data_IF_713985445823
#
_entry.id   IF_713985445823
#
_cell.length_a   1.000
_cell.length_b   1.000
_cell.length_c   1.000
_cell.angle_alpha   90.00
_cell.angle_beta   90.00
_cell.angle_gamma   90.00
#
_symmetry.space_group_name_H-M   'P 1'
#
loop_
_entity.id
_entity.type
_entity.pdbx_description
1 polymer ?
#
# COMPACT_ATOMS: atom_id res chain seq x y z
N UNK A 1 12.44 -21.56 10.69
CA UNK A 1 12.33 -20.72 11.97
C UNK A 1 10.74 -20.11 11.80
N UNK A 2 9.91 -20.51 12.40
CA UNK A 2 8.38 -20.08 12.80
C UNK A 2 8.39 -18.68 12.91
N UNK A 3 7.04 -18.34 12.75
CA UNK A 3 6.99 -16.88 12.84
C UNK A 3 6.86 -15.83 14.10
N UNK A 4 7.03 -17.24 14.77
CA UNK A 4 7.12 -16.07 16.42
C UNK A 4 8.13 -15.55 16.89
N UNK A 5 9.12 -16.19 16.50
CA UNK A 5 10.73 -16.65 16.63
C UNK A 5 11.04 -15.38 15.86
N UNK A 6 10.20 -15.65 14.51
CA UNK A 6 11.18 -14.60 13.28
C UNK A 6 10.81 -13.48 13.87
N UNK A 7 9.37 -12.97 14.04
CA UNK A 7 8.60 -11.62 14.36
C UNK A 7 9.45 -10.60 15.78
N UNK A 8 9.74 -11.77 17.12
CA UNK A 8 10.60 -11.09 17.79
C UNK A 8 12.07 -10.66 17.77
N UNK A 9 12.82 -11.45 16.35
CA UNK A 9 14.03 -10.86 16.26
C UNK A 9 13.80 -9.91 15.29
N UNK A 10 13.00 -9.47 14.35
CA UNK A 10 12.59 -8.56 13.53
C UNK A 10 12.09 -7.07 14.27
N UNK A 11 11.68 -7.95 15.27
CA UNK A 11 11.28 -6.14 15.98
C UNK A 11 12.05 -5.32 15.94
N UNK A 12 12.52 -5.11 16.58
CA UNK A 12 13.95 -4.30 17.05
C UNK A 12 14.61 -3.97 15.39
N UNK A 13 14.63 -4.48 14.39
CA UNK A 13 15.04 -4.34 13.30
C UNK A 13 14.10 -3.29 12.48
N UNK A 14 13.19 -3.41 12.46
CA UNK A 14 11.80 -2.62 11.65
C UNK A 14 11.39 -2.08 12.68
N UNK A 15 11.36 -1.76 13.94
CA UNK A 15 11.64 -0.27 14.79
C UNK A 15 12.89 0.78 14.29
N UNK A 16 14.24 0.29 13.78
CA UNK A 16 14.91 1.06 13.42
C UNK A 16 14.36 2.28 12.30
N UNK A 17 13.80 1.25 11.32
CA UNK A 17 13.61 1.96 10.36
C UNK A 17 12.22 3.03 10.64
N UNK A 18 10.79 1.90 10.94
CA UNK A 18 9.47 2.80 11.11
C UNK A 18 9.31 3.21 12.74
N UNK A 19 9.15 4.31 12.42
CA UNK A 19 9.10 4.97 14.29
C UNK A 19 7.74 4.72 14.05
N UNK A 20 6.66 5.17 13.59
CA UNK A 20 5.42 4.84 13.35
C UNK A 20 4.75 3.92 13.81
N UNK A 21 3.87 4.39 14.94
CA UNK A 21 2.79 3.24 15.48
C UNK A 21 2.11 2.57 14.59
N UNK A 22 2.68 1.13 13.59
CA UNK A 22 2.01 0.51 12.88
C UNK A 22 1.69 -1.36 13.20
N UNK A 23 1.03 -1.75 12.55
CA UNK A 23 1.09 -3.06 12.76
C UNK A 23 2.28 -4.33 12.08
N UNK A 24 3.19 -4.03 13.17
CA UNK A 24 4.62 -5.23 13.03
C UNK A 24 4.49 -6.11 13.26
N UNK A 25 3.49 -6.53 13.07
CA UNK A 25 3.14 -7.95 13.24
C UNK A 25 2.62 -8.49 11.79
N UNK A 26 1.28 -7.73 11.21
CA UNK A 26 1.49 -8.04 10.08
C UNK A 26 2.66 -7.54 8.86
N UNK A 27 3.48 -6.67 9.24
CA UNK A 27 4.43 -6.50 8.21
C UNK A 27 5.57 -7.44 8.71
N UNK A 28 5.49 -7.81 9.74
CA UNK A 28 6.73 -8.98 9.90
C UNK A 28 6.11 -10.45 9.06
N UNK A 29 4.97 -10.45 9.08
CA UNK A 29 4.48 -11.50 8.33
C UNK A 29 4.59 -11.40 6.83
N UNK A 30 4.70 -10.15 5.93
CA UNK A 30 4.69 -9.89 4.61
C UNK A 30 6.34 -9.95 3.94
N UNK A 31 7.30 -9.25 5.25
CA UNK A 31 8.41 -9.69 4.89
C UNK A 31 9.30 -10.94 5.41
N UNK A 32 8.86 -11.78 5.60
CA UNK A 32 9.15 -12.71 6.21
C UNK A 32 10.20 -13.56 4.95
N UNK A 33 9.48 -14.13 3.87
CA UNK A 33 9.93 -14.84 2.84
C UNK A 33 10.42 -13.91 1.66
N UNK A 34 11.04 -12.67 2.24
CA UNK A 34 11.54 -11.70 0.94
C UNK A 34 13.21 -10.84 1.50
N UNK A 35 13.14 -11.43 2.69
CA UNK A 35 14.55 -10.91 3.50
C UNK A 35 15.46 -12.17 3.62
N UNK A 36 17.01 -12.51 3.17
CA UNK A 36 17.49 -13.59 3.62
C UNK A 36 18.27 -12.76 5.08
N UNK A 37 18.76 -11.17 5.07
CA UNK A 37 19.50 -11.28 6.47
C UNK A 37 18.58 -9.92 7.11
N UNK A 38 19.02 -9.44 8.19
CA UNK A 38 18.35 -8.30 8.80
C UNK A 38 18.78 -7.04 7.70
N UNK A 39 19.47 -6.55 7.41
CA UNK A 39 20.17 -5.59 6.55
C UNK A 39 18.73 -5.68 5.38
N UNK A 40 18.49 -6.17 5.16
CA UNK A 40 17.54 -6.09 3.71
C UNK A 40 16.03 -5.82 4.28
N UNK A 41 15.79 -5.67 5.60
CA UNK A 41 14.59 -5.28 5.94
C UNK A 41 14.04 -3.53 6.09
N UNK A 42 15.14 -3.15 5.89
CA UNK A 42 15.06 -1.32 5.58
C UNK A 42 15.25 -1.17 4.09
N UNK A 43 15.57 -2.10 3.58
CA UNK A 43 15.00 -1.35 2.05
C UNK A 43 13.25 -2.46 1.76
N UNK A 44 12.97 -3.02 2.09
CA UNK A 44 11.49 -3.60 2.35
C UNK A 44 10.56 -2.55 2.57
N UNK A 45 10.54 -2.01 3.41
CA UNK A 45 9.78 -1.26 4.41
C UNK A 45 10.02 0.11 4.69
N UNK A 46 11.12 0.78 4.07
CA UNK A 46 11.55 2.12 4.29
C UNK A 46 10.31 3.11 3.46
N UNK A 47 9.30 2.64 2.96
CA UNK A 47 8.41 3.22 2.91
C UNK A 47 7.10 3.80 3.31
N UNK A 48 7.03 2.46 4.53
CA UNK A 48 5.93 2.89 5.78
C UNK A 48 6.28 4.08 6.67
N UNK A 49 7.77 4.18 6.83
CA UNK A 49 8.19 5.24 7.57
C UNK A 49 7.75 6.68 6.77
N UNK A 50 7.72 6.70 5.96
CA UNK A 50 7.34 8.01 4.59
C UNK A 50 7.57 7.48 3.13
N UNK A 51 6.74 8.35 2.55
CA UNK A 51 6.32 7.58 1.22
C UNK A 51 7.53 8.03 0.57
N UNK A 52 8.54 7.64 -0.18
CA UNK A 52 9.85 8.12 -0.97
C UNK A 52 9.21 9.11 -2.86
N UNK A 53 10.12 9.52 -2.91
CA UNK A 53 10.01 10.77 -3.70
C UNK A 53 10.02 9.39 -4.88
N UNK A 54 8.71 9.27 -5.66
CA UNK A 54 8.69 8.78 -7.13
C UNK A 54 8.58 9.27 -7.91
N UNK A 55 8.69 8.95 -9.21
CA UNK A 55 8.07 9.41 -10.98
C UNK A 55 6.68 9.06 -10.66
N UNK A 56 5.69 10.39 -11.17
CA UNK A 56 4.61 10.25 -11.39
C UNK A 56 3.70 9.44 -12.52
N UNK A 57 4.52 8.82 -13.46
CA UNK A 57 4.83 8.22 -14.46
C UNK A 57 4.79 6.71 -13.86
N UNK A 58 4.70 6.81 -12.48
CA UNK A 58 4.98 5.06 -11.98
C UNK A 58 3.16 4.44 -12.11
N UNK A 59 2.70 5.62 -12.05
CA UNK A 59 1.25 5.20 -12.02
C UNK A 59 0.83 4.51 -13.90
N UNK A 60 1.67 4.69 -14.56
CA UNK A 60 1.00 4.55 -15.91
C UNK A 60 1.39 2.89 -15.81
N UNK A 61 1.24 2.18 -15.95
CA UNK A 61 0.90 0.22 -16.14
C UNK A 61 0.22 -0.52 -17.32
N UNK A 62 1.28 -1.17 -18.26
CA UNK A 62 0.73 -1.54 -19.92
C UNK A 62 -0.12 -2.63 -19.03
N UNK A 63 -0.10 -3.19 -18.31
CA UNK A 63 -0.58 -4.86 -18.05
C UNK A 63 -1.81 -4.67 -17.24
N UNK A 64 -2.08 -3.29 -16.19
CA UNK A 64 -3.06 -2.89 -15.62
C UNK A 64 -4.11 -1.73 -16.28
N UNK A 65 -3.71 -1.59 -17.70
CA UNK A 65 -3.94 -0.33 -18.72
C UNK A 65 -4.43 0.93 -17.50
N UNK A 66 -3.58 1.39 -16.48
CA UNK A 66 -3.48 2.37 -15.64
C UNK A 66 -2.97 3.19 -16.38
N UNK A 67 -2.94 4.74 -16.13
CA UNK A 67 -2.22 6.04 -16.37
C UNK A 67 -2.78 7.39 -15.55
N UNK A 68 -1.91 8.23 -15.86
CA UNK A 68 -2.33 9.45 -14.91
C UNK A 68 -3.95 9.58 -14.54
N UNK A 69 -4.77 9.83 -16.02
CA UNK A 69 -6.02 10.04 -15.55
C UNK A 69 -6.88 9.25 -15.11
N UNK A 70 -6.85 7.92 -15.52
CA UNK A 70 -7.50 7.10 -14.61
C UNK A 70 -7.34 6.44 -13.31
N UNK A 71 -5.58 6.93 -13.35
CA UNK A 71 -5.63 6.24 -11.78
C UNK A 71 -5.86 7.44 -11.25
N UNK A 72 -6.24 8.71 -11.06
CA UNK A 72 -6.98 9.91 -10.58
C UNK A 72 -7.98 9.65 -10.77
N UNK A 73 -8.86 9.10 -11.55
CA UNK A 73 -10.52 9.01 -11.20
C UNK A 73 -10.60 7.59 -10.00
N UNK A 74 -9.74 6.56 -10.28
CA UNK A 74 -9.94 6.00 -9.77
C UNK A 74 -9.76 5.75 -8.05
N UNK A 75 -8.66 6.71 -7.69
CA UNK A 75 -8.36 7.23 -6.23
C UNK A 75 -9.32 7.87 -5.59
N UNK A 76 -9.90 9.13 -6.89
CA UNK A 76 -11.08 9.79 -5.98
C UNK A 76 -12.43 9.05 -5.94
N UNK A 77 -12.33 8.27 -7.08
CA UNK A 77 -14.12 7.01 -6.69
C UNK A 77 -13.90 6.49 -5.22
N UNK A 78 -12.52 6.07 -4.59
CA UNK A 78 -12.27 4.91 -3.58
C UNK A 78 -12.13 5.74 -2.47
N UNK A 79 -12.00 6.94 -2.83
CA UNK A 79 -11.56 7.65 -1.06
C UNK A 79 -12.86 7.51 -0.29
N UNK A 80 -14.28 8.29 -0.58
CA UNK A 80 -15.42 8.26 -0.14
C UNK A 80 -15.45 6.64 0.55
N UNK A 81 -15.20 5.46 -0.15
CA UNK A 81 -15.34 4.20 0.08
C UNK A 81 -14.70 4.11 1.34
N UNK A 82 -13.53 4.12 1.02
CA UNK A 82 -12.46 4.09 2.18
C UNK A 82 -12.51 5.16 3.88
N UNK A 83 -13.00 5.66 3.28
CA UNK A 83 -13.51 6.70 4.43
C UNK A 83 -14.47 6.23 5.10
N UNK A 84 -15.33 5.49 4.60
CA UNK A 84 -17.08 5.21 5.61
C UNK A 84 -16.35 3.36 5.78
N UNK A 85 -15.42 2.89 5.65
CA UNK A 85 -15.23 1.40 5.63
C UNK A 85 -14.16 1.96 7.20
N UNK A 86 -14.63 0.88 8.22
CA UNK A 86 -14.29 0.62 9.54
C UNK A 86 -13.05 -0.16 9.47
N UNK A 87 -13.06 -1.41 9.17
CA UNK A 87 -12.57 -2.67 9.00
C UNK A 87 -11.56 -2.53 8.05
N UNK A 88 -10.35 -2.01 8.56
CA UNK A 88 -9.16 -1.79 7.57
C UNK A 88 -8.28 -3.32 7.61
N UNK A 89 -8.98 -4.69 7.67
CA UNK A 89 -8.18 -5.49 8.07
C UNK A 89 -7.79 -5.97 6.02
N UNK A 90 -6.74 -6.44 5.75
CA UNK A 90 -6.95 -7.27 4.13
C UNK A 90 -7.65 -7.33 3.56
N UNK A 91 -8.39 -8.60 4.17
CA UNK A 91 -9.52 -9.25 3.32
C UNK A 91 -11.08 -8.11 3.50
N UNK A 92 -11.26 -7.43 4.18
CA UNK A 92 -12.20 -6.91 4.19
C UNK A 92 -12.20 -5.77 2.88
N UNK A 93 -11.11 -5.03 3.19
CA UNK A 93 -10.43 -3.97 2.08
C UNK A 93 -10.14 -4.30 1.01
N UNK A 94 -10.04 -5.67 0.41
CA UNK A 94 -9.61 -6.17 -0.55
C UNK A 94 -11.15 -6.93 -1.10
N UNK A 95 -12.27 -7.51 -0.67
CA UNK A 95 -13.54 -7.74 -0.47
C UNK A 95 -14.08 -5.94 -1.35
N UNK A 96 -13.89 -5.00 -0.46
CA UNK A 96 -14.76 -3.84 -1.04
C UNK A 96 -14.06 -3.21 -2.22
N UNK A 97 -12.53 -3.07 -2.16
CA UNK A 97 -12.14 -2.64 -3.74
C UNK A 97 -12.32 -3.55 -4.42
N UNK A 98 -12.23 -5.13 -4.59
CA UNK A 98 -12.76 -6.03 -5.43
C UNK A 98 -14.61 -5.44 -6.01
N UNK A 99 -15.09 -5.56 -5.25
CA UNK A 99 -16.39 -5.03 -5.20
C UNK A 99 -16.25 -4.03 -6.29
N UNK A 100 -15.94 -3.21 -5.79
CA UNK A 100 -15.88 -1.56 -7.00
C UNK A 100 -15.35 -1.86 -8.38
N UNK A 101 -14.20 -2.84 -8.16
CA UNK A 101 -13.88 -3.19 -9.68
C UNK A 101 -14.81 -3.42 -10.18
N UNK A 102 -15.17 -4.78 -10.16
CA UNK A 102 -16.73 -5.29 -10.40
C UNK A 102 -17.37 -4.15 -10.78
N UNK A 103 -17.84 -3.51 -10.46
CA UNK A 103 -18.93 -2.62 -10.06
C UNK A 103 -18.43 -1.84 -11.87
N UNK A 104 -17.16 -1.81 -12.26
CA UNK A 104 -16.72 -0.37 -12.99
C UNK A 104 -16.43 -1.82 -14.05
N UNK A 105 -16.57 -2.99 -14.03
CA UNK A 105 -16.16 -4.13 -14.87
C UNK A 105 -14.84 -4.03 -15.40
N UNK A 106 -14.04 -3.76 -14.51
CA UNK A 106 -12.49 -3.39 -14.60
C UNK A 106 -11.96 -5.08 -14.14
N UNK A 107 -10.68 -4.91 -14.26
CA UNK A 107 -10.13 -5.77 -12.84
C UNK A 107 -9.05 -5.08 -12.07
N UNK A 108 -8.97 -6.25 -11.16
CA UNK A 108 -8.81 -5.72 -9.66
C UNK A 108 -7.27 -5.17 -9.91
N UNK A 109 -6.24 -5.37 -10.74
CA UNK A 109 -5.61 -4.72 -11.12
C UNK A 109 -5.04 -3.27 -11.53
N UNK A 110 -6.29 -2.80 -11.90
CA UNK A 110 -6.77 -1.92 -12.36
C UNK A 110 -7.02 -1.02 -10.97
N UNK A 111 -7.61 -1.18 -10.28
CA UNK A 111 -7.86 -0.52 -9.21
C UNK A 111 -6.62 -0.24 -8.30
N UNK A 112 -6.44 -1.36 -7.80
CA UNK A 112 -5.03 -1.96 -7.63
C UNK A 112 -3.70 -1.21 -7.32
N UNK A 113 -3.37 -0.96 -8.58
CA UNK A 113 -1.81 -0.47 -9.02
C UNK A 113 -2.15 0.95 -8.61
N UNK A 114 -2.89 2.11 -8.58
CA UNK A 114 -3.01 3.57 -8.59
C UNK A 114 -2.88 3.81 -6.69
N UNK A 115 -3.51 2.33 -6.20
CA UNK A 115 -3.70 2.46 -4.58
C UNK A 115 -2.35 2.29 -4.08
N UNK A 116 -1.33 1.10 -4.51
CA UNK A 116 -0.18 0.44 -4.32
C UNK A 116 0.32 2.06 -4.55
N UNK A 117 0.74 2.55 -5.65
CA UNK A 117 1.54 3.89 -6.25
C UNK A 117 1.21 4.85 -4.93
N UNK A 118 0.11 4.84 -4.37
CA UNK A 118 -0.38 6.09 -3.92
C UNK A 118 -0.05 5.56 -2.19
N UNK A 119 -0.02 4.60 -2.20
CA UNK A 119 0.48 4.64 -0.16
C UNK A 119 1.85 4.09 -0.11
N UNK A 120 2.72 3.65 -0.80
CA UNK A 120 4.01 3.37 -1.27
C UNK A 120 4.96 3.75 -1.65
N UNK A 121 4.67 4.76 -3.10
CA UNK A 121 5.33 5.07 -3.84
C UNK A 121 6.36 4.21 -4.98
N UNK A 122 6.09 2.68 -4.49
CA UNK A 122 6.57 1.98 -5.39
C UNK A 122 6.08 1.14 -6.01
N UNK A 123 6.74 0.18 -7.06
CA UNK A 123 5.93 -0.51 -8.05
C UNK A 123 6.02 -2.08 -7.52
N UNK A 124 7.14 -2.33 -6.44
CA UNK A 124 7.59 -3.90 -5.69
C UNK A 124 7.27 -3.32 -4.16
N UNK A 125 6.73 -4.16 -3.74
CA UNK A 125 5.89 -3.65 -2.18
C UNK A 125 6.24 -5.53 -2.22
N UNK A 126 6.58 -5.47 -0.81
CA UNK A 126 6.53 -6.65 0.31
C UNK A 126 5.12 -7.16 0.48
N UNK A 127 3.68 -6.62 0.26
CA UNK A 127 2.49 -7.23 -0.24
C UNK A 127 1.55 -6.50 -1.00
N UNK A 128 0.11 -6.68 -0.91
CA UNK A 128 -0.71 -6.04 -2.38
C UNK A 128 -0.63 -4.69 -1.26
N UNK A 129 -1.81 -3.89 -2.18
CA UNK A 129 -2.04 -3.00 -1.53
C UNK A 129 -3.06 -2.83 -0.52
N UNK A 130 -3.92 -3.58 -0.32
CA UNK A 130 -4.82 -3.89 0.54
C UNK A 130 -3.82 -4.59 2.08
N UNK A 131 -2.78 -5.14 2.09
CA UNK A 131 -1.90 -5.72 2.93
C UNK A 131 -1.11 -4.39 3.47
N UNK A 132 -0.81 -3.42 2.58
CA UNK A 132 -0.39 -2.24 3.25
C UNK A 132 -0.96 -0.94 3.84
N UNK A 133 -2.27 -1.49 3.41
CA UNK A 133 -3.31 -0.20 4.28
C UNK A 133 -3.79 -1.12 5.81
N UNK A 134 -3.55 -2.22 5.54
CA UNK A 134 -3.72 -2.69 7.13
C UNK A 134 -2.63 -2.34 7.95
N UNK A 135 -1.82 -2.60 7.71
CA UNK A 135 -0.17 -2.02 7.99
C UNK A 135 -0.15 -0.57 8.75
N UNK A 136 -0.43 0.35 7.72
CA UNK A 136 -0.63 1.93 7.57
C UNK A 136 -1.88 1.99 8.77
N UNK A 137 -2.94 1.98 8.49
CA UNK A 137 -3.99 2.08 9.16
C UNK A 137 -4.80 2.68 8.43
N UNK A 138 -5.85 3.43 8.81
CA UNK A 138 -6.91 3.82 8.23
C UNK A 138 -6.38 5.62 7.87
N UNK A 139 -6.29 6.37 8.99
CA UNK A 139 -5.44 7.49 9.45
C UNK A 139 -4.41 7.78 8.05
N UNK A 140 -3.52 6.85 8.25
CA UNK A 140 -2.18 7.21 7.46
C UNK A 140 -2.41 7.02 5.77
N UNK A 141 -3.51 5.91 5.70
CA UNK A 141 -3.91 5.48 4.28
C UNK A 141 -4.39 5.98 3.55
N UNK A 142 -5.42 6.90 4.12
CA UNK A 142 -6.27 8.03 3.49
C UNK A 142 -5.64 9.62 3.41
N UNK A 143 -4.38 9.87 4.52
CA UNK A 143 -3.65 10.60 4.05
C UNK A 143 -2.80 10.66 2.66
N UNK A 144 -1.90 9.18 2.48
CA UNK A 144 -1.40 9.32 1.32
C UNK A 144 -2.30 9.42 -0.20
N UNK A 145 -3.42 8.63 0.44
CA UNK A 145 -4.46 9.03 -1.02
C UNK A 145 -4.78 10.16 -1.10
N UNK A 146 -5.22 10.99 -0.20
CA UNK A 146 -5.24 12.07 -0.69
C UNK A 146 -4.34 13.28 -1.32
N UNK A 147 -3.12 12.78 -0.93
CA UNK A 147 -1.32 13.43 -1.31
C UNK A 147 -1.56 12.97 -3.02
N UNK A 148 -1.59 11.25 -3.01
CA UNK A 148 -1.43 11.38 -4.41
C UNK A 148 -2.80 11.55 -5.49
N UNK A 149 -3.65 12.20 -4.61
CA UNK A 149 -5.11 12.78 -5.80
C UNK A 149 -4.53 14.06 -6.09
N UNK A 150 -4.05 14.81 -5.17
CA UNK A 150 -3.31 16.43 -5.44
C UNK A 150 -2.25 16.51 -6.36
N UNK A 151 -1.58 15.44 -6.46
CA UNK A 151 -0.27 15.37 -7.13
C UNK A 151 -0.43 15.15 -8.74
N UNK A 152 -1.60 14.09 -8.54
CA UNK A 152 -2.24 13.43 -10.17
C UNK A 152 -2.97 14.68 -10.63
N UNK A 153 -3.52 15.38 -9.57
CA UNK A 153 -4.20 16.49 -10.27
C UNK A 153 -3.80 17.73 -10.79
N UNK A 154 -2.37 18.11 -10.25
CA UNK A 154 -1.48 19.13 -11.12
C UNK A 154 -0.65 18.69 -12.00
N UNK A 155 -0.57 17.59 -12.23
CA UNK A 155 -0.55 16.75 -13.73
C UNK A 155 -0.86 16.21 -14.72
N UNK A 156 -2.29 16.12 -14.51
CA UNK A 156 -3.41 15.52 -15.00
C UNK A 156 -3.80 16.83 -15.81
#
# INVERSE_FOLDING_TARGET
MDFDKFYEMALPHMKEVVSRDVNFEKLASMIKTRIEIWADIKDQIDFIEQVPDYDINMYVHKKNKTNLENSLEVLKEVQPLLEKQEDYSNDALFELLGQYAKDKEKKVGFVMWPIRVAVSGKQMTPGGATELMEVLGKEESLARIQTAIDRLSQEA
#
